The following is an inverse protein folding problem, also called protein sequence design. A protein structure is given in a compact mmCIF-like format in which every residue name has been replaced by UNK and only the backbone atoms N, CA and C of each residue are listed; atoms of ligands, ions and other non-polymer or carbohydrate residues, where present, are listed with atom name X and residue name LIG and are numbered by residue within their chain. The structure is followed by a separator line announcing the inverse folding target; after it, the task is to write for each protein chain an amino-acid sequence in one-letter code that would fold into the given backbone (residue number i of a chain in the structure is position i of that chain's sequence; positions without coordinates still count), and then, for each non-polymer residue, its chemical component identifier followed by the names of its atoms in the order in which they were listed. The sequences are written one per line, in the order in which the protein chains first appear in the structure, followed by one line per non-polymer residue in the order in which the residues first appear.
data_IF_294483583470
#
_entry.id   IF_294483583470
#
_cell.length_a   1.000
_cell.length_b   1.000
_cell.length_c   1.000
_cell.angle_alpha   90.00
_cell.angle_beta   90.00
_cell.angle_gamma   90.00
#
_symmetry.space_group_name_H-M   'P 1'
#
loop_
_entity.id
_entity.type
_entity.pdbx_description
1 polymer ?
#
# COMPACT_ATOMS: atom_id res chain seq x y z
N UNK A 1 -14.71 -33.13 28.80
CA UNK A 1 -13.51 -33.37 28.14
C UNK A 1 -14.20 -32.70 26.74
N UNK A 2 -13.64 -31.22 26.93
CA UNK A 2 -12.19 -31.08 26.06
C UNK A 2 -12.75 -30.73 24.62
N UNK A 3 -12.69 -29.60 23.91
CA UNK A 3 -12.27 -28.56 24.00
C UNK A 3 -12.83 -27.19 22.27
N UNK A 4 -13.91 -26.61 22.66
CA UNK A 4 -14.17 -25.37 21.95
C UNK A 4 -12.73 -24.58 21.84
N UNK A 5 -11.69 -25.05 20.71
CA UNK A 5 -10.80 -23.89 20.17
C UNK A 5 -11.23 -23.25 19.23
N UNK A 6 -11.64 -22.32 19.03
CA UNK A 6 -11.01 -20.57 18.45
C UNK A 6 -9.41 -20.26 18.84
N UNK A 7 -9.34 -19.99 17.81
CA UNK A 7 -8.17 -18.39 17.90
C UNK A 7 -8.96 -17.78 17.00
N UNK A 8 -9.70 -16.39 17.40
CA UNK A 8 -9.34 -14.96 17.40
C UNK A 8 -8.16 -14.38 15.84
N UNK A 9 -8.72 -14.76 14.34
CA UNK A 9 -8.21 -13.36 13.62
C UNK A 9 -8.91 -11.73 14.93
N UNK A 10 -8.09 -11.66 15.79
CA UNK A 10 -7.97 -9.79 16.13
C UNK A 10 -7.94 -9.09 14.75
N UNK A 11 -8.81 -8.59 13.91
CA UNK A 11 -9.24 -7.47 13.65
C UNK A 11 -8.70 -6.69 14.30
N UNK A 12 -7.20 -6.46 14.84
CA UNK A 12 -6.75 -5.65 15.71
C UNK A 12 -7.71 -3.96 14.54
N UNK A 13 -8.35 -3.48 15.17
CA UNK A 13 -8.87 -1.95 14.85
C UNK A 13 -7.43 -1.24 15.36
N UNK A 14 -6.60 -1.06 14.78
CA UNK A 14 -5.29 -0.17 15.15
C UNK A 14 -6.13 1.28 14.92
N UNK A 15 -6.30 2.49 15.51
CA UNK A 15 -6.49 3.59 15.73
C UNK A 15 -5.98 4.44 14.42
N UNK A 16 -6.71 4.59 13.49
CA UNK A 16 -7.08 5.00 12.29
C UNK A 16 -5.36 5.16 11.44
N UNK A 17 -4.73 4.09 10.99
CA UNK A 17 -3.33 4.35 10.67
C UNK A 17 -3.60 4.29 9.60
N UNK A 18 -3.34 5.96 9.20
CA UNK A 18 -3.32 6.39 7.22
C UNK A 18 -2.75 5.51 6.85
N UNK A 19 -3.56 3.91 6.30
CA UNK A 19 -2.92 3.25 5.71
C UNK A 19 -2.78 3.99 3.97
N UNK A 20 -2.05 4.05 3.22
CA UNK A 20 -2.20 4.88 1.38
C UNK A 20 -2.58 3.42 1.06
N UNK A 21 -3.55 3.09 -0.13
CA UNK A 21 -3.52 2.20 -1.14
C UNK A 21 -1.90 2.74 -2.20
N UNK A 22 -1.14 1.94 -2.71
CA UNK A 22 -0.07 2.06 -3.70
C UNK A 22 0.01 1.15 -4.62
N UNK A 23 0.52 1.50 -5.50
CA UNK A 23 0.59 0.16 -6.49
C UNK A 23 2.16 0.02 -7.13
N UNK A 24 2.47 -1.39 -6.61
CA UNK A 24 3.57 -1.39 -7.37
C UNK A 24 3.87 -1.36 -8.61
N UNK A 25 5.34 -0.97 -8.64
CA UNK A 25 6.18 -1.00 -10.56
C UNK A 25 6.78 -1.90 -10.51
N UNK A 26 7.52 -2.46 -9.10
CA UNK A 26 8.41 -3.25 -9.10
C UNK A 26 7.96 -4.71 -8.23
N UNK A 27 8.57 -5.87 -8.36
CA UNK A 27 8.41 -7.06 -7.53
C UNK A 27 8.95 -6.77 -6.08
N UNK A 28 8.14 -6.99 -5.01
CA UNK A 28 8.25 -6.77 -3.75
C UNK A 28 7.59 -7.37 -2.80
N UNK A 29 8.64 -8.29 -1.40
CA UNK A 29 7.59 -8.45 -0.99
C UNK A 29 6.48 -7.90 0.61
N UNK A 30 5.86 -7.97 0.56
CA UNK A 30 5.25 -7.28 1.41
C UNK A 30 4.47 -8.23 2.61
N UNK A 31 4.82 -8.12 4.06
CA UNK A 31 4.43 -8.61 4.89
C UNK A 31 3.83 -10.18 4.87
N UNK A 32 5.24 -10.46 4.09
CA UNK A 32 5.87 -12.19 3.88
C UNK A 32 4.35 -12.48 2.96
N UNK A 33 4.23 -11.51 2.28
CA UNK A 33 3.62 -12.08 0.76
C UNK A 33 4.64 -11.53 -0.77
N UNK A 34 4.61 -12.59 -1.58
CA UNK A 34 5.09 -11.93 -2.45
C UNK A 34 3.82 -10.86 -3.47
N UNK A 35 4.10 -9.69 -3.51
CA UNK A 35 3.64 -8.71 -4.30
C UNK A 35 4.06 -8.26 -5.81
N UNK A 36 3.66 -8.26 -6.77
CA UNK A 36 3.67 -8.29 -8.23
C UNK A 36 3.90 -6.97 -8.41
N UNK A 37 4.01 -6.92 -9.98
CA UNK A 37 4.40 -5.49 -10.43
C UNK A 37 2.27 -5.32 -10.94
N UNK A 38 1.94 -3.92 -10.74
CA UNK A 38 0.75 -3.52 -10.58
C UNK A 38 -0.45 -4.21 -9.78
N UNK A 39 0.58 -5.16 -8.43
CA UNK A 39 -0.50 -5.25 -7.23
C UNK A 39 -0.54 -3.77 -6.27
N UNK A 40 -1.59 -3.93 -5.74
CA UNK A 40 -2.10 -2.45 -4.89
C UNK A 40 -1.98 -2.94 -3.16
N UNK A 41 -0.97 -2.54 -2.33
CA UNK A 41 -0.41 -2.72 -1.41
C UNK A 41 -1.09 -1.53 -0.76
N UNK A 42 -1.30 -1.80 0.71
CA UNK A 42 -2.08 -0.69 1.80
C UNK A 42 -0.57 -0.71 2.59
N UNK A 43 0.00 0.56 2.51
CA UNK A 43 1.40 1.04 3.04
C UNK A 43 1.27 2.00 4.26
N UNK A 44 1.57 2.41 5.37
CA UNK A 44 2.07 3.44 6.04
C UNK A 44 3.11 4.47 5.24
N UNK A 45 2.17 5.98 5.47
CA UNK A 45 3.38 6.69 5.18
C UNK A 45 4.74 6.68 4.71
N UNK A 46 5.38 6.43 5.74
CA UNK A 46 6.74 6.30 5.87
C UNK A 46 7.43 5.38 5.47
N UNK A 47 6.11 3.82 4.62
CA UNK A 47 6.44 3.18 4.28
C UNK A 47 6.40 3.31 2.66
N UNK A 48 5.58 3.97 2.31
CA UNK A 48 5.53 4.87 0.90
C UNK A 48 6.37 5.40 0.32
N UNK A 49 6.94 6.49 1.62
CA UNK A 49 8.54 7.11 0.99
C UNK A 49 9.74 5.68 0.90
N UNK A 50 9.58 5.32 1.46
CA UNK A 50 10.74 4.51 1.76
C UNK A 50 10.51 3.72 0.33
N UNK A 51 9.26 3.11 0.17
CA UNK A 51 9.03 2.52 -1.54
C UNK A 51 9.48 3.45 -2.65
N UNK A 52 8.95 4.67 -2.51
CA UNK A 52 9.57 5.43 -3.57
C UNK A 52 11.01 5.65 -3.70
N UNK A 53 11.88 5.83 -2.54
CA UNK A 53 12.87 5.77 -3.01
C UNK A 53 13.93 4.63 -3.61
N UNK A 54 13.06 3.35 -3.31
CA UNK A 54 13.65 2.27 -3.65
C UNK A 54 12.88 1.99 -4.62
N UNK A 55 12.18 3.23 -5.86
CA UNK A 55 11.31 2.72 -6.89
C UNK A 55 10.69 1.27 -7.04
N UNK A 56 10.11 1.28 -6.02
CA UNK A 56 9.03 0.17 -6.18
C UNK A 56 8.09 0.47 -6.33
N UNK A 57 7.25 1.70 -5.97
CA UNK A 57 5.69 2.10 -5.95
C UNK A 57 6.68 3.52 -7.02
N UNK A 58 5.81 3.93 -8.30
CA UNK A 58 5.33 5.13 -8.43
C UNK A 58 5.45 6.26 -7.06
N UNK A 59 6.27 7.36 -7.16
CA UNK A 59 5.80 8.31 -6.44
C UNK A 59 4.24 8.91 -6.79
N UNK A 60 3.52 9.27 -5.90
CA UNK A 60 2.40 9.46 -6.02
C UNK A 60 2.53 10.83 -6.87
N UNK A 61 2.02 11.29 -8.17
CA UNK A 61 1.98 11.80 -9.26
C UNK A 61 0.39 13.12 -8.26
N UNK A 62 0.80 13.20 -7.63
CA UNK A 62 0.02 14.38 -7.00
C UNK A 62 0.36 15.43 -7.99
N UNK A 63 0.11 16.27 -8.70
CA UNK A 63 0.03 17.77 -8.94
C UNK A 63 0.88 18.36 -10.23
N UNK A 64 1.93 17.47 -11.09
CA UNK A 64 2.18 17.70 -12.21
C UNK A 64 1.48 17.06 -13.32
N UNK A 65 0.54 18.60 -13.65
CA UNK A 65 -0.48 18.32 -14.86
C UNK A 65 -2.00 17.93 -14.51
N UNK A 66 -2.44 18.66 -14.06
CA UNK A 66 -3.42 19.38 -14.59
C UNK A 66 -3.48 20.38 -14.95
N UNK A 67 -2.53 20.54 -15.95
CA UNK A 67 -2.25 21.86 -17.21
C UNK A 67 -3.00 21.08 -18.58
N UNK A 68 -4.29 21.71 -18.19
CA UNK A 68 -4.50 21.59 -20.07
C UNK A 68 -4.19 21.36 -20.77
N UNK A 69 -4.76 21.08 -21.78
CA UNK A 69 -5.33 21.74 -23.19
C UNK A 69 -6.86 21.96 -23.01
N UNK A 70 -6.80 23.30 -22.62
CA UNK A 70 -8.15 23.67 -23.31
C UNK A 70 -7.91 23.79 -24.72
N UNK A 71 -8.63 23.60 -25.39
CA UNK A 71 -8.59 23.70 -26.93
C UNK A 71 -8.52 25.33 -26.92
N UNK A 72 -8.21 25.23 -27.99
CA UNK A 72 -8.20 26.33 -28.74
C UNK A 72 -7.65 26.05 -30.64
#
# INVERSE_FOLDING_TARGET
MSTKQGPTAKQDAPAAQQLETVTLIAPHTHADKECKVGDKIEVTPTEKDWLIRHERIAAPAGQAAAAEPAKE
#
